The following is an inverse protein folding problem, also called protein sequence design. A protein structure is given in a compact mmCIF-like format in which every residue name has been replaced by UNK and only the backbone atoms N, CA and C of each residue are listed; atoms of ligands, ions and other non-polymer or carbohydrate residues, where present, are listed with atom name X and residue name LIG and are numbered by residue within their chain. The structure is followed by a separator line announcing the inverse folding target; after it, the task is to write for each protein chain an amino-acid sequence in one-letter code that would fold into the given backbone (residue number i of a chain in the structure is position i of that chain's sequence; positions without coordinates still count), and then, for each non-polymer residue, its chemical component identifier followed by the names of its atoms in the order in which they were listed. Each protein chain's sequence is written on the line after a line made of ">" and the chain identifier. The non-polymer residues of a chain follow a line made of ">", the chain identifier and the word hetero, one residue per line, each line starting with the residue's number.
data_IF_972350835347
#
_entry.id   IF_972350835347
#
_cell.length_a   1.000
_cell.length_b   1.000
_cell.length_c   1.000
_cell.angle_alpha   90.00
_cell.angle_beta   90.00
_cell.angle_gamma   90.00
#
_symmetry.space_group_name_H-M   'P 1'
#
loop_
_entity.id
_entity.type
_entity.pdbx_description
1 polymer ?
#
# COMPACT_ATOMS: atom_id res chain seq x y z
N UNK A 1 -5.60 28.98 5.50
CA UNK A 1 -6.57 28.38 6.86
C UNK A 1 -7.88 27.81 5.50
N UNK A 2 -8.52 26.91 5.83
CA UNK A 2 -9.89 27.18 5.09
C UNK A 2 -10.63 28.22 4.98
N UNK A 3 -11.54 28.16 4.24
CA UNK A 3 -12.29 29.52 3.78
C UNK A 3 -13.84 29.71 4.93
N UNK A 4 -14.01 28.45 5.60
CA UNK A 4 -14.46 28.35 6.31
C UNK A 4 -14.25 27.65 7.66
N UNK A 5 -15.29 27.81 8.94
CA UNK A 5 -14.78 27.10 10.13
C UNK A 5 -14.83 25.78 10.23
N UNK A 6 -14.70 24.72 10.55
CA UNK A 6 -14.85 23.57 10.43
C UNK A 6 -16.12 22.45 11.55
N UNK A 7 -16.15 23.47 12.22
CA UNK A 7 -17.34 23.19 13.11
C UNK A 7 -18.80 24.26 12.55
N UNK A 8 -18.42 25.39 11.61
CA UNK A 8 -19.48 25.57 10.86
C UNK A 8 -19.69 24.46 9.52
N UNK A 9 -19.03 23.56 8.79
CA UNK A 9 -19.04 23.51 7.84
C UNK A 9 -19.80 22.11 8.38
N UNK A 10 -19.63 21.71 9.57
CA UNK A 10 -20.67 20.39 9.75
C UNK A 10 -21.39 20.59 10.52
N UNK A 11 -21.78 22.21 10.98
CA UNK A 11 -23.14 22.50 11.43
C UNK A 11 -23.04 22.37 12.48
N UNK A 12 -22.06 22.19 13.78
CA UNK A 12 -22.10 21.50 14.98
C UNK A 12 -21.69 22.48 15.88
N UNK A 13 -22.20 22.95 17.15
CA UNK A 13 -21.35 23.74 17.99
C UNK A 13 -19.67 23.50 18.16
N UNK A 14 -18.84 23.95 18.99
CA UNK A 14 -17.47 23.95 19.02
C UNK A 14 -17.31 23.34 20.04
N UNK A 15 -18.52 22.74 21.08
CA UNK A 15 -18.48 22.12 22.16
C UNK A 15 -18.88 20.97 21.90
N UNK A 16 -19.39 20.36 20.85
CA UNK A 16 -20.27 18.90 20.42
C UNK A 16 -19.22 17.75 20.78
N UNK A 17 -19.39 17.12 21.31
CA UNK A 17 -19.12 15.65 21.28
C UNK A 17 -18.79 14.74 19.95
N UNK A 18 -18.40 14.11 20.09
CA UNK A 18 -17.80 13.42 19.30
C UNK A 18 -18.78 12.28 18.60
N UNK A 19 -19.76 12.09 19.15
CA UNK A 19 -21.19 11.73 18.42
C UNK A 19 -21.78 12.44 17.93
N UNK A 20 -21.91 13.62 18.19
CA UNK A 20 -22.74 14.93 17.64
C UNK A 20 -22.45 14.76 16.32
N UNK A 21 -20.54 14.96 16.33
CA UNK A 21 -19.48 15.41 14.95
C UNK A 21 -20.01 13.90 14.10
N UNK A 22 -19.81 13.03 14.34
CA UNK A 22 -20.20 11.46 13.28
C UNK A 22 -21.74 11.35 13.16
N UNK A 23 -22.49 11.77 13.79
CA UNK A 23 -23.84 11.89 13.54
C UNK A 23 -23.64 13.02 12.23
N UNK A 24 -23.49 14.18 12.52
CA UNK A 24 -23.43 14.94 11.40
C UNK A 24 -22.58 14.83 10.25
N UNK A 25 -21.76 14.05 10.49
CA UNK A 25 -21.12 14.12 9.61
C UNK A 25 -21.73 12.84 8.38
N UNK A 26 -22.40 11.68 9.15
CA UNK A 26 -23.47 10.75 8.27
C UNK A 26 -24.66 11.26 7.46
N UNK A 27 -25.23 12.73 7.80
CA UNK A 27 -26.12 12.71 7.47
C UNK A 27 -25.78 14.02 6.64
N UNK A 28 -24.86 14.78 6.39
CA UNK A 28 -24.04 15.59 5.32
C UNK A 28 -23.48 15.01 4.31
N UNK A 29 -22.60 13.45 4.69
CA UNK A 29 -22.43 12.43 3.75
C UNK A 29 -23.35 11.81 3.03
N UNK A 30 -24.46 11.55 2.99
CA UNK A 30 -25.59 11.12 2.68
C UNK A 30 -25.77 12.15 1.45
N UNK A 31 -26.20 13.74 1.80
CA UNK A 31 -26.80 14.32 1.15
C UNK A 31 -25.91 15.02 0.04
N UNK A 32 -24.64 15.18 0.35
CA UNK A 32 -23.62 15.51 -0.52
C UNK A 32 -22.64 14.63 -1.40
N UNK A 33 -23.05 13.32 -1.40
CA UNK A 33 -22.22 12.09 -1.69
C UNK A 33 -22.35 12.54 -3.39
N UNK A 34 -21.39 12.20 -4.17
CA UNK A 34 -21.25 12.25 -5.67
C UNK A 34 -22.49 11.48 -6.40
N UNK A 35 -22.10 10.27 -5.69
CA UNK A 35 -23.51 9.45 -6.64
C UNK A 35 -24.78 9.71 -6.54
N UNK A 36 -24.80 10.60 -5.10
CA UNK A 36 -26.85 10.60 -4.82
C UNK A 36 -27.00 12.49 -5.56
N UNK A 37 -26.16 13.00 -5.42
CA UNK A 37 -26.04 14.38 -6.04
C UNK A 37 -25.18 14.82 -7.01
N UNK A 38 -25.70 14.70 -7.75
CA UNK A 38 -25.25 15.61 -9.02
C UNK A 38 -24.14 17.14 -9.38
N UNK A 39 -24.99 18.17 -8.59
CA UNK A 39 -24.39 19.92 -8.44
C UNK A 39 -23.31 19.29 -8.82
N UNK A 40 -22.45 20.37 -9.40
CA UNK A 40 -21.34 21.03 -9.46
C UNK A 40 -20.48 21.16 -8.67
N UNK A 41 -21.73 22.03 -7.12
CA UNK A 41 -20.84 21.88 -5.98
C UNK A 41 -20.59 20.95 -4.49
N UNK A 42 -21.30 19.71 -4.79
CA UNK A 42 -21.45 18.61 -4.17
C UNK A 42 -20.31 18.09 -4.14
N UNK A 43 -19.54 17.61 -5.11
CA UNK A 43 -17.72 17.48 -4.84
C UNK A 43 -17.31 18.33 -3.94
N UNK A 44 -17.18 20.05 -4.25
CA UNK A 44 -16.78 20.74 -3.22
C UNK A 44 -16.94 20.84 -1.56
N UNK A 45 -17.97 20.50 -1.70
CA UNK A 45 -18.80 20.53 -0.03
C UNK A 45 -18.48 19.49 -0.05
N UNK A 46 -18.26 18.12 -0.60
CA UNK A 46 -18.14 16.42 0.21
C UNK A 46 -16.79 16.62 0.77
N UNK A 47 -15.58 16.98 0.21
CA UNK A 47 -14.57 17.58 0.44
C UNK A 47 -14.04 18.63 1.55
N UNK A 48 -14.76 19.30 1.94
CA UNK A 48 -14.71 20.53 2.77
C UNK A 48 -15.40 19.54 3.95
N UNK A 49 -16.51 18.70 4.17
CA UNK A 49 -17.24 17.72 4.85
C UNK A 49 -16.51 16.98 5.37
N UNK A 50 -15.12 15.85 4.85
CA UNK A 50 -14.51 14.97 4.77
C UNK A 50 -13.60 15.66 5.40
N UNK A 51 -12.79 16.93 5.16
CA UNK A 51 -11.65 17.58 5.70
C UNK A 51 -12.28 17.96 7.16
N UNK A 52 -13.03 18.15 7.64
CA UNK A 52 -13.76 19.16 8.90
C UNK A 52 -13.86 17.72 9.54
N UNK A 53 -14.55 17.05 9.00
CA UNK A 53 -14.76 15.59 10.00
C UNK A 53 -13.51 14.76 10.42
N UNK A 54 -12.30 14.89 9.62
CA UNK A 54 -11.42 14.36 9.79
C UNK A 54 -9.80 15.06 11.23
N UNK A 55 -10.40 16.53 10.49
CA UNK A 55 -9.58 17.63 12.06
C UNK A 55 -10.73 17.30 13.50
N UNK A 56 -11.61 17.41 13.59
CA UNK A 56 -12.44 17.33 14.49
C UNK A 56 -12.88 15.89 15.30
N UNK A 57 -12.58 15.23 14.57
CA UNK A 57 -12.96 13.73 15.19
C UNK A 57 -11.49 13.15 15.94
N UNK A 58 -10.63 13.24 15.26
CA UNK A 58 -8.62 13.34 16.03
C UNK A 58 -8.67 14.41 17.06
N UNK A 59 -8.31 14.02 18.55
CA UNK A 59 -8.50 14.90 19.58
C UNK A 59 -7.30 15.71 19.49
N UNK A 60 -5.90 15.06 18.84
CA UNK A 60 -5.06 16.09 18.93
C UNK A 60 -5.05 16.57 17.47
N UNK A 61 -5.56 16.78 16.19
CA UNK A 61 -5.86 17.80 15.62
C UNK A 61 -6.74 18.64 16.04
N UNK A 62 -7.75 17.84 16.42
CA UNK A 62 -8.72 18.99 16.98
C UNK A 62 -8.16 20.32 18.02
N UNK A 63 -7.27 19.99 19.00
CA UNK A 63 -6.64 20.37 19.66
C UNK A 63 -5.64 21.88 19.00
N UNK A 64 -5.17 20.88 18.50
CA UNK A 64 -4.12 22.35 17.39
C UNK A 64 -4.85 23.19 16.25
N UNK A 65 -5.81 22.74 15.80
CA UNK A 65 -7.30 23.95 15.25
C UNK A 65 -7.81 24.65 15.95
N UNK A 66 -8.03 24.52 17.36
CA UNK A 66 -8.69 25.27 18.25
C UNK A 66 -7.62 26.51 18.72
N UNK A 67 -6.81 25.65 19.13
CA UNK A 67 -5.18 26.42 19.11
C UNK A 67 -5.45 27.96 18.15
N UNK A 68 -5.13 27.49 16.90
CA UNK A 68 -4.89 28.18 15.64
C UNK A 68 -6.32 29.03 15.89
N UNK A 69 -7.73 28.62 15.52
CA UNK A 69 -8.79 29.20 15.45
C UNK A 69 -8.67 30.44 16.40
N UNK A 70 -8.24 30.24 17.91
CA UNK A 70 -8.21 30.99 19.03
C UNK A 70 -7.39 32.14 18.79
N UNK A 71 -6.00 32.43 18.28
CA UNK A 71 -5.15 32.94 17.99
C UNK A 71 -5.43 33.71 16.37
N UNK A 72 -6.12 33.26 15.69
CA UNK A 72 -6.82 34.01 14.68
C UNK A 72 -8.11 34.88 14.96
N UNK A 73 -8.56 34.40 16.14
CA UNK A 73 -9.53 35.67 16.75
C UNK A 73 -9.18 36.48 17.84
N UNK A 74 -7.68 36.06 18.57
CA UNK A 74 -6.85 37.52 18.68
C UNK A 74 -6.48 38.36 18.08
N UNK A 75 -6.08 37.73 16.87
CA UNK A 75 -5.39 38.86 15.50
C UNK A 75 -6.55 39.48 15.43
N UNK A 76 -7.92 39.07 15.07
CA UNK A 76 -8.80 39.66 14.61
C UNK A 76 -9.79 41.13 15.25
N UNK A 77 -8.95 40.93 16.79
CA UNK A 77 -9.47 41.28 17.84
C UNK A 77 -8.44 42.62 18.57
N UNK A 78 -7.58 42.67 17.88
CA UNK A 78 -6.25 43.16 18.22
C UNK A 78 -5.91 44.84 17.83
N UNK A 79 -7.00 45.20 16.82
CA UNK A 79 -6.57 46.67 16.18
C UNK A 79 -8.09 47.57 16.79
N UNK A 80 -7.79 48.38 18.17
CA UNK A 80 -8.64 49.10 18.90
C UNK A 80 -7.72 49.63 20.05
N UNK A 81 -7.26 50.72 20.04
CA UNK A 81 -6.90 51.96 20.98
C UNK A 81 -5.91 51.73 22.17
N UNK A 82 -5.22 52.37 21.47
CA UNK A 82 -4.17 53.62 22.32
C UNK A 82 -5.05 54.23 23.51
N UNK A 83 -4.54 54.84 24.67
CA UNK A 83 -5.03 56.26 25.25
C UNK A 83 -4.73 55.95 26.53
N UNK A 84 -3.43 56.56 27.33
CA UNK A 84 -2.97 56.62 28.34
C UNK A 84 -3.11 57.02 29.35
N UNK A 85 -3.06 56.59 30.82
CA UNK A 85 -3.30 57.26 31.62
C UNK A 85 -2.70 56.23 32.77
N UNK A 86 -1.32 57.15 33.53
CA UNK A 86 -0.62 56.15 34.85
C UNK A 86 -0.89 56.38 35.98
N UNK A 87 -0.86 54.78 36.81
CA UNK A 87 -1.35 55.55 38.43
C UNK A 87 -0.14 55.31 39.29
N UNK A 88 -0.31 55.89 40.57
CA UNK A 88 0.64 56.84 41.26
C UNK A 88 1.23 55.66 42.28
N UNK A 89 3.05 55.83 42.69
CA UNK A 89 3.34 55.48 43.79
C UNK A 89 2.86 54.67 45.00
N UNK A 90 3.79 53.73 45.63
CA UNK A 90 4.29 53.51 46.54
C UNK A 90 4.05 51.60 46.91
N UNK A 91 4.57 51.21 47.89
CA UNK A 91 5.93 51.53 48.51
C UNK A 91 7.01 50.09 48.89
N UNK A 92 7.87 50.05 49.57
CA UNK A 92 8.85 49.39 48.49
C UNK A 92 9.69 48.07 48.59
N UNK A 93 10.95 47.79 47.87
CA UNK A 93 11.34 46.64 47.60
C UNK A 93 12.31 45.70 48.57
N UNK A 94 12.34 44.83 48.81
CA UNK A 94 13.41 43.72 49.07
C UNK A 94 12.95 42.44 48.59
N UNK A 95 13.83 42.24 48.14
CA UNK A 95 14.15 40.54 47.66
C UNK A 95 13.29 40.08 46.62
N UNK A 96 13.15 40.39 45.64
CA UNK A 96 12.80 39.87 44.20
C UNK A 96 13.39 40.11 43.22
N UNK A 97 14.43 41.26 42.76
CA UNK A 97 15.08 41.69 42.02
C UNK A 97 16.12 40.40 41.26
N UNK A 98 16.62 39.61 42.14
CA UNK A 98 17.64 38.67 41.65
C UNK A 98 17.24 37.55 40.93
N UNK A 99 15.98 37.17 40.99
CA UNK A 99 15.53 36.40 39.88
C UNK A 99 15.11 36.58 38.58
N UNK A 100 14.64 37.77 38.69
CA UNK A 100 14.11 37.78 37.32
C UNK A 100 14.55 38.60 36.31
N UNK A 101 16.52 39.17 36.59
CA UNK A 101 17.15 39.57 35.88
C UNK A 101 18.05 38.21 35.44
N UNK A 102 17.87 36.90 36.23
CA UNK A 102 18.21 35.64 35.43
C UNK A 102 17.13 35.20 34.25
N UNK A 103 16.08 35.62 34.55
CA UNK A 103 14.98 34.92 33.63
C UNK A 103 14.94 35.83 32.20
N UNK A 104 15.56 37.13 32.67
CA UNK A 104 15.49 38.08 31.44
C UNK A 104 16.81 37.96 30.56
N UNK A 105 17.72 37.56 31.40
CA UNK A 105 19.06 37.16 30.63
C UNK A 105 18.89 36.04 29.87
N UNK A 106 18.43 34.99 30.30
CA UNK A 106 18.11 33.71 29.63
C UNK A 106 17.02 33.97 28.84
N UNK A 107 16.28 34.50 28.52
CA UNK A 107 15.03 34.74 27.71
C UNK A 107 15.56 35.48 26.13
N UNK A 108 16.66 36.31 26.63
CA UNK A 108 17.44 36.62 25.67
C UNK A 108 18.01 36.45 25.13
N UNK A 109 19.50 35.38 25.89
CA UNK A 109 19.93 34.85 25.38
C UNK A 109 19.40 33.82 24.12
N UNK A 110 18.31 32.70 24.41
CA UNK A 110 17.79 31.51 24.14
C UNK A 110 16.83 32.39 22.74
N UNK A 111 16.71 33.57 22.64
CA UNK A 111 15.83 34.34 21.54
C UNK A 111 17.16 34.66 20.71
N UNK A 112 17.63 35.21 21.46
CA UNK A 112 18.85 34.92 20.17
C UNK A 112 19.69 33.83 19.22
N UNK A 113 19.81 32.89 20.58
CA UNK A 113 20.57 31.72 20.07
C UNK A 113 19.57 30.76 18.95
N UNK A 114 18.37 31.00 19.25
CA UNK A 114 17.34 30.82 17.97
C UNK A 114 17.62 31.21 17.00
N UNK A 115 17.22 32.24 16.67
CA UNK A 115 17.10 33.44 15.84
C UNK A 115 18.47 33.17 14.73
N UNK A 116 19.83 33.09 15.59
CA UNK A 116 21.17 32.72 15.22
C UNK A 116 20.89 31.18 14.42
N UNK A 117 20.65 30.38 14.67
CA UNK A 117 20.07 29.17 14.12
C UNK A 117 19.39 29.26 12.92
N UNK A 118 18.36 30.11 12.58
CA UNK A 118 17.47 29.93 12.03
C UNK A 118 18.14 31.04 10.91
N UNK A 119 18.97 31.77 10.64
CA UNK A 119 19.83 32.40 10.00
C UNK A 119 20.77 32.03 9.45
N UNK A 120 21.80 30.85 9.99
CA UNK A 120 22.46 29.75 9.60
C UNK A 120 21.93 28.97 8.68
N UNK A 121 20.46 27.85 9.45
CA UNK A 121 19.69 27.25 8.38
C UNK A 121 19.48 27.66 7.09
N UNK A 122 18.55 29.03 7.28
CA UNK A 122 18.45 30.01 5.66
C UNK A 122 19.72 29.38 5.05
N UNK A 123 20.97 30.47 5.26
CA UNK A 123 22.09 30.05 4.70
C UNK A 123 22.81 29.26 4.02
N UNK A 124 22.22 28.20 4.96
CA UNK A 124 22.88 27.02 4.40
C UNK A 124 22.28 25.68 3.25
N UNK A 125 20.73 26.47 3.65
CA UNK A 125 20.12 26.37 2.54
C UNK A 125 19.74 27.01 0.99
N UNK A 126 20.28 27.76 1.07
CA UNK A 126 20.51 28.88 -0.08
C UNK A 126 22.04 28.16 -0.55
N UNK A 127 23.02 27.83 0.04
CA UNK A 127 24.13 27.07 -0.58
C UNK A 127 23.80 25.70 -0.89
N UNK A 128 23.40 24.96 -0.45
CA UNK A 128 21.98 23.90 -0.55
C UNK A 128 22.17 23.84 -2.11
N UNK A 129 21.06 24.84 -2.52
CA UNK A 129 20.61 25.14 -4.08
C UNK A 129 21.30 25.36 -5.14
N UNK A 130 22.46 26.18 -4.40
CA UNK A 130 23.78 27.19 -5.40
C UNK A 130 24.05 25.57 -5.54
N UNK A 131 24.82 24.96 -4.72
CA UNK A 131 25.04 23.70 -5.04
C UNK A 131 24.55 22.76 -6.35
N UNK A 132 23.05 22.60 -5.85
CA UNK A 132 22.53 21.75 -6.93
C UNK A 132 22.47 22.69 -7.69
N UNK A 133 22.06 23.72 -8.42
CA UNK A 133 22.37 24.42 -9.90
C UNK A 133 23.69 24.32 -10.01
N UNK A 134 24.97 23.92 -9.59
CA UNK A 134 26.22 23.46 -10.20
C UNK A 134 26.34 21.96 -10.87
N UNK A 135 25.35 21.20 -10.02
CA UNK A 135 25.21 19.72 -10.56
C UNK A 135 26.08 19.41 -9.05
N UNK A 136 26.64 19.12 -8.31
CA UNK A 136 27.13 19.24 -7.36
C UNK A 136 26.43 18.48 -6.11
N UNK A 137 25.86 17.05 -6.71
CA UNK A 137 24.80 16.27 -5.68
C UNK A 137 25.26 15.93 -4.78
N UNK A 138 26.55 15.37 -4.35
CA UNK A 138 26.95 15.41 -2.97
C UNK A 138 26.94 16.42 -1.79
N UNK A 139 27.68 17.54 -2.93
CA UNK A 139 27.80 18.39 -1.99
C UNK A 139 26.51 19.25 -1.57
N UNK A 140 24.90 19.42 -2.50
CA UNK A 140 23.97 19.79 -2.15
C UNK A 140 23.26 18.79 -1.17
N UNK A 141 23.52 17.64 -1.03
CA UNK A 141 22.64 16.16 -0.31
C UNK A 141 23.40 16.64 1.34
N UNK A 142 24.50 16.84 1.24
CA UNK A 142 25.25 17.36 2.58
C UNK A 142 25.03 18.49 3.16
N UNK A 143 24.93 19.71 2.71
CA UNK A 143 24.06 20.76 3.29
C UNK A 143 22.67 20.90 3.17
N UNK A 144 21.82 19.98 2.52
CA UNK A 144 20.52 19.69 2.56
C UNK A 144 20.63 18.78 4.11
N UNK A 145 21.52 17.94 4.19
CA UNK A 145 21.28 17.25 5.19
C UNK A 145 21.61 17.96 6.89
N UNK A 146 22.49 19.01 6.92
CA UNK A 146 22.49 19.89 8.26
C UNK A 146 21.85 21.07 8.24
N UNK A 147 21.13 21.06 6.84
CA UNK A 147 19.86 21.72 7.46
C UNK A 147 18.53 21.50 7.83
N UNK A 148 18.75 20.16 7.45
CA UNK A 148 17.71 19.26 8.84
C UNK A 148 18.22 19.23 10.18
N UNK A 149 19.41 19.31 10.39
CA UNK A 149 19.91 19.14 11.52
C UNK A 149 19.68 19.95 12.52
N UNK A 150 19.46 21.14 11.89
CA UNK A 150 18.97 22.53 13.19
C UNK A 150 17.57 22.72 12.84
N UNK A 151 16.73 22.27 11.66
CA UNK A 151 15.76 22.44 11.63
C UNK A 151 14.99 21.23 10.65
N UNK A 152 14.48 20.23 11.98
CA UNK A 152 13.76 19.07 11.40
C UNK A 152 13.03 19.14 10.61
N UNK A 153 11.86 20.28 10.73
CA UNK A 153 10.51 20.66 9.74
C UNK A 153 10.94 21.39 8.43
N UNK A 154 11.75 21.44 8.01
CA UNK A 154 12.18 22.08 7.01
C UNK A 154 11.97 21.47 5.49
N UNK A 155 10.75 21.74 4.93
CA UNK A 155 10.09 21.18 3.44
C UNK A 155 10.78 21.57 2.14
N UNK A 156 11.38 22.47 2.44
CA UNK A 156 12.73 23.20 1.42
C UNK A 156 14.02 22.26 1.39
N UNK A 157 14.56 21.66 2.32
CA UNK A 157 15.84 21.01 2.43
C UNK A 157 15.34 19.37 1.97
N UNK A 158 13.90 19.34 2.29
CA UNK A 158 13.70 17.76 1.97
C UNK A 158 13.56 18.10 0.43
N UNK A 159 12.78 19.05 -0.57
CA UNK A 159 12.80 19.18 -1.73
C UNK A 159 14.01 19.13 -2.43
N UNK A 160 14.66 19.80 -2.07
CA UNK A 160 16.35 19.14 -2.03
C UNK A 160 17.06 17.80 -2.22
N UNK A 161 16.72 17.14 -1.15
CA UNK A 161 17.26 15.99 -0.96
C UNK A 161 16.47 15.08 -2.43
N UNK A 162 15.11 15.37 -2.31
CA UNK A 162 13.90 14.66 -3.29
C UNK A 162 14.81 14.86 -4.46
N UNK A 163 15.09 15.51 -5.18
CA UNK A 163 15.73 16.64 -6.29
C UNK A 163 17.20 15.94 -6.72
N UNK A 164 17.54 15.77 -5.84
CA UNK A 164 19.14 15.35 -5.33
C UNK A 164 18.88 13.50 -5.94
N UNK A 165 17.99 12.95 -5.03
CA UNK A 165 18.10 11.35 -5.23
C UNK A 165 17.49 10.96 -6.51
N UNK A 166 16.38 12.26 -7.37
CA UNK A 166 15.74 11.97 -8.69
C UNK A 166 16.71 11.81 -9.36
N UNK A 167 18.07 12.75 -9.64
CA UNK A 167 19.06 13.10 -10.67
C UNK A 167 20.49 11.95 -10.62
N UNK A 168 20.54 11.51 -9.24
CA UNK A 168 21.07 9.47 -8.75
C UNK A 168 20.45 8.50 -9.52
N UNK A 169 19.37 8.99 -10.14
CA UNK A 169 17.95 7.59 -10.28
C UNK A 169 17.70 6.94 -9.33
N UNK A 170 17.59 7.40 -7.64
CA UNK A 170 17.30 6.69 -6.57
C UNK A 170 15.50 7.29 -6.79
N UNK A 171 14.88 6.58 -7.62
CA UNK A 171 13.29 6.77 -7.53
C UNK A 171 12.32 7.17 -6.46
N UNK A 172 12.47 5.60 -5.54
CA UNK A 172 12.31 5.35 -4.63
C UNK A 172 12.51 6.04 -2.91
N UNK A 173 13.73 6.76 -2.92
CA UNK A 173 14.15 7.27 -1.69
C UNK A 173 13.69 9.02 -2.41
N UNK A 174 13.43 9.36 -3.68
CA UNK A 174 13.37 10.75 -4.38
C UNK A 174 11.66 10.72 -3.84
N UNK A 175 10.98 9.69 -3.54
CA UNK A 175 9.82 9.73 -3.76
C UNK A 175 9.40 10.12 -2.25
N UNK A 176 9.91 9.40 -1.38
CA UNK A 176 10.12 9.64 0.49
C UNK A 176 10.34 10.56 1.00
N UNK A 177 11.22 11.51 -0.16
CA UNK A 177 11.90 12.85 0.21
C UNK A 177 10.65 13.90 0.11
N UNK A 178 9.99 13.72 -1.25
CA UNK A 178 8.78 14.66 -1.71
C UNK A 178 7.73 14.45 -0.96
N UNK A 179 7.59 13.38 -0.65
CA UNK A 179 6.19 13.22 0.79
C UNK A 179 6.43 13.21 1.94
N UNK A 180 8.10 13.78 2.33
CA UNK A 180 8.04 14.42 3.77
C UNK A 180 8.21 15.88 3.57
N UNK A 181 8.67 16.63 1.94
CA UNK A 181 8.48 17.37 2.04
C UNK A 181 7.12 18.37 2.34
N UNK A 182 5.84 17.37 1.44
CA UNK A 182 4.66 18.16 1.83
C UNK A 182 3.80 17.14 3.31
N UNK A 183 4.74 16.68 4.24
CA UNK A 183 4.37 16.46 5.22
C UNK A 183 4.62 17.91 6.32
N UNK A 184 5.79 18.77 5.71
CA UNK A 184 5.90 19.68 6.67
C UNK A 184 5.43 20.88 5.78
N UNK A 185 5.13 20.95 4.50
CA UNK A 185 4.38 22.00 3.92
C UNK A 185 3.74 21.78 3.21
N UNK A 186 2.35 21.37 3.59
CA UNK A 186 1.08 20.58 2.22
C UNK A 186 1.11 22.49 1.22
N UNK A 187 0.92 22.73 0.89
CA UNK A 187 1.46 23.85 0.11
C UNK A 187 2.10 24.33 -0.56
N UNK A 188 3.38 23.04 -0.76
CA UNK A 188 4.24 23.20 -1.65
C UNK A 188 3.92 22.58 -2.70
N UNK A 189 3.76 23.61 -4.02
CA UNK A 189 3.09 23.06 -5.17
C UNK A 189 4.42 22.49 -5.95
N UNK A 190 5.36 23.02 -5.63
CA UNK A 190 6.92 22.37 -6.30
C UNK A 190 7.14 20.79 -6.14
N UNK A 191 6.98 20.65 -4.43
CA UNK A 191 7.30 19.05 -4.26
C UNK A 191 6.40 17.94 -4.61
N UNK A 192 5.07 18.77 -4.69
CA UNK A 192 3.76 17.88 -5.02
C UNK A 192 4.12 17.41 -6.72
N UNK A 193 4.11 18.61 -7.48
CA UNK A 193 4.37 18.39 -8.86
C UNK A 193 5.51 17.34 -9.07
N UNK A 194 6.42 17.61 -8.71
CA UNK A 194 7.48 16.95 -8.75
C UNK A 194 6.89 15.36 -8.91
N UNK A 195 5.97 15.40 -7.52
CA UNK A 195 5.59 13.56 -7.03
C UNK A 195 4.85 13.01 -7.82
N UNK A 196 3.71 13.92 -8.18
CA UNK A 196 3.06 13.31 -9.38
C UNK A 196 4.09 12.98 -10.43
N UNK A 197 4.78 13.53 -11.09
CA UNK A 197 5.62 13.56 -12.25
C UNK A 197 6.20 12.13 -12.16
N UNK A 198 7.01 11.70 -10.60
CA UNK A 198 7.25 10.56 -10.45
C UNK A 198 6.27 9.14 -10.42
N UNK A 199 5.05 9.46 -9.81
CA UNK A 199 4.52 8.45 -9.46
C UNK A 199 3.95 8.45 -10.92
N UNK A 200 3.82 9.18 -11.77
CA UNK A 200 3.00 8.70 -13.04
C UNK A 200 3.89 8.47 -13.64
N UNK A 201 5.28 8.71 -13.88
CA UNK A 201 6.66 7.76 -14.32
C UNK A 201 6.68 5.95 -13.71
N UNK A 202 6.34 6.27 -12.39
CA UNK A 202 6.16 4.71 -11.47
C UNK A 202 5.30 3.84 -11.77
N UNK A 203 4.09 4.73 -12.34
CA UNK A 203 2.74 3.84 -12.63
C UNK A 203 2.87 3.75 -14.46
N UNK A 204 3.27 4.62 -15.28
CA UNK A 204 3.84 4.00 -16.67
C UNK A 204 4.88 3.13 -16.58
N UNK A 205 5.90 2.85 -15.83
CA UNK A 205 6.93 1.95 -15.74
C UNK A 205 6.23 0.48 -15.11
N UNK A 206 4.92 0.56 -14.61
CA UNK A 206 4.47 -0.56 -14.35
C UNK A 206 3.37 -0.85 -15.21
N UNK A 207 3.22 -0.49 -16.05
CA UNK A 207 2.60 -0.68 -17.27
C UNK A 207 2.63 -0.34 -18.71
N UNK A 208 4.07 -0.29 -18.71
CA UNK A 208 4.82 -0.09 -19.82
C UNK A 208 5.59 -1.72 -19.79
N UNK A 209 5.07 -2.52 -20.35
CA UNK A 209 6.17 -3.97 -19.87
C UNK A 209 7.70 -3.17 -20.01
N UNK A 210 8.68 -3.68 -19.56
CA UNK A 210 10.10 -3.02 -19.81
C UNK A 210 10.24 -3.17 -21.46
N UNK A 211 11.40 -2.49 -21.71
CA UNK A 211 11.44 -2.48 -22.96
C UNK A 211 12.61 -3.39 -23.35
N UNK A 212 12.08 -4.41 -23.28
CA UNK A 212 13.07 -5.52 -23.74
C UNK A 212 12.72 -5.58 -25.11
N UNK A 213 13.34 -5.89 -25.81
CA UNK A 213 13.12 -5.78 -27.18
C UNK A 213 11.77 -6.84 -27.58
N UNK A 214 11.15 -6.06 -28.52
CA UNK A 214 10.12 -6.58 -29.05
C UNK A 214 9.46 -8.07 -29.19
N UNK A 215 10.56 -8.99 -29.65
CA UNK A 215 10.85 -10.47 -29.25
C UNK A 215 9.96 -11.07 -27.99
N UNK A 216 10.80 -10.37 -26.73
CA UNK A 216 10.68 -10.51 -25.77
C UNK A 216 8.84 -11.26 -25.11
N UNK A 217 8.42 -10.32 -25.94
CA UNK A 217 6.59 -9.93 -25.24
C UNK A 217 6.07 -11.20 -26.04
N UNK A 218 6.55 -11.60 -27.64
CA UNK A 218 5.75 -12.41 -28.01
C UNK A 218 5.92 -13.61 -27.37
N UNK A 219 7.52 -14.16 -27.56
CA UNK A 219 8.20 -15.48 -26.82
C UNK A 219 7.13 -15.96 -25.61
N UNK A 220 7.18 -14.74 -24.90
CA UNK A 220 6.21 -15.06 -22.94
C UNK A 220 4.71 -15.51 -24.21
N UNK A 221 4.15 -14.98 -24.83
CA UNK A 221 2.76 -14.83 -24.58
C UNK A 221 2.68 -16.26 -25.32
N UNK A 222 3.62 -16.66 -26.48
CA UNK A 222 3.14 -17.90 -27.08
C UNK A 222 3.62 -18.54 -26.23
N UNK A 223 4.81 -18.69 -25.28
CA UNK A 223 5.01 -19.99 -23.97
C UNK A 223 3.65 -19.92 -23.46
N UNK A 224 3.08 -18.83 -23.12
CA UNK A 224 1.80 -19.10 -22.33
C UNK A 224 0.70 -19.94 -22.89
N UNK A 225 0.75 -19.74 -24.27
CA UNK A 225 -0.44 -20.70 -24.96
C UNK A 225 0.04 -22.07 -25.53
N UNK A 226 1.49 -21.94 -25.97
CA UNK A 226 2.09 -23.66 -26.29
C UNK A 226 1.79 -24.06 -25.19
N UNK A 227 1.97 -23.87 -24.01
CA UNK A 227 1.69 -24.69 -22.48
C UNK A 227 0.50 -24.88 -22.11
N UNK A 228 -0.59 -23.83 -22.28
CA UNK A 228 -1.86 -24.62 -22.27
C UNK A 228 -2.30 -25.49 -23.20
N UNK A 229 -1.91 -25.70 -24.40
CA UNK A 229 -2.05 -26.16 -25.59
C UNK A 229 -1.33 -27.49 -25.26
N UNK A 230 -0.40 -27.75 -24.36
CA UNK A 230 0.18 -28.63 -23.88
C UNK A 230 -0.86 -29.28 -22.72
N UNK A 231 -1.12 -28.58 -21.91
CA UNK A 231 -1.83 -28.95 -20.52
C UNK A 231 -3.48 -29.89 -21.41
N UNK A 232 -3.90 -28.60 -22.39
CA UNK A 232 -5.12 -29.50 -22.92
C UNK A 232 -4.88 -31.19 -23.33
N UNK A 233 -3.90 -30.98 -24.03
CA UNK A 233 -3.23 -32.53 -24.87
C UNK A 233 -3.21 -33.47 -23.37
N UNK A 234 -2.64 -32.99 -22.73
CA UNK A 234 -2.48 -34.13 -21.25
C UNK A 234 -3.85 -34.24 -20.47
N UNK A 235 -4.65 -33.30 -20.49
CA UNK A 235 -6.11 -33.71 -20.41
C UNK A 235 -7.11 -34.77 -20.90
N UNK A 236 -6.66 -34.38 -22.64
CA UNK A 236 -7.40 -35.19 -23.39
C UNK A 236 -6.54 -36.59 -23.71
N UNK A 237 -5.47 -36.66 -23.22
CA UNK A 237 -4.31 -38.01 -23.60
C UNK A 237 -4.95 -39.00 -22.75
N UNK A 238 -5.66 -39.40 -21.41
CA UNK A 238 -6.48 -40.31 -21.59
C UNK A 238 -7.32 -40.85 -22.43
N UNK A 239 -7.77 -39.95 -23.22
CA UNK A 239 -9.13 -40.52 -23.45
C UNK A 239 -8.47 -41.35 -25.21
N UNK A 240 -7.19 -40.83 -25.36
CA UNK A 240 -6.16 -41.26 -26.82
C UNK A 240 -5.92 -42.44 -26.31
N UNK A 241 -4.74 -42.50 -24.57
CA UNK A 241 -5.00 -43.52 -24.60
C UNK A 241 -4.98 -44.71 -23.54
N UNK A 242 -6.54 -44.70 -23.81
CA UNK A 242 -7.26 -45.61 -23.18
C UNK A 242 -7.47 -46.70 -23.72
N UNK A 243 -6.37 -47.20 -24.82
CA UNK A 243 -6.27 -48.16 -26.14
C UNK A 243 -5.60 -49.58 -25.65
N UNK A 244 -4.73 -49.20 -23.81
CA UNK A 244 -3.93 -50.27 -23.69
C UNK A 244 -2.99 -50.62 -22.34
N UNK A 245 -3.05 -49.41 -20.90
CA UNK A 245 -2.44 -49.66 -19.74
C UNK A 245 -3.19 -50.86 -19.14
N UNK A 246 -2.94 -52.00 -19.16
CA UNK A 246 -3.21 -53.26 -18.01
C UNK A 246 -2.50 -53.19 -17.08
N UNK A 247 -2.36 -51.96 -16.63
CA UNK A 247 -1.43 -51.85 -14.97
C UNK A 247 -2.53 -51.30 -13.93
N UNK A 248 -3.35 -51.57 -13.42
CA UNK A 248 -4.54 -50.86 -12.19
C UNK A 248 -4.16 -50.94 -10.70
N UNK A 249 -3.76 -49.82 -9.96
CA UNK A 249 -3.53 -49.85 -8.50
C UNK A 249 -3.84 -51.47 -7.56
N UNK A 250 -3.32 -52.35 -7.89
CA UNK A 250 -3.69 -53.34 -6.97
C UNK A 250 -3.24 -52.93 -5.30
N UNK A 251 -4.06 -53.06 -4.65
CA UNK A 251 -3.77 -52.63 -2.96
C UNK A 251 -4.31 -51.51 -2.57
N UNK A 252 -4.98 -50.68 -2.86
CA UNK A 252 -5.51 -49.24 -2.09
C UNK A 252 -6.25 -48.90 -2.77
N UNK A 253 -7.74 -49.48 -1.63
CA UNK A 253 -9.09 -49.89 -2.06
C UNK A 253 -9.74 -48.85 -2.69
N UNK A 254 -9.21 -47.50 -2.36
CA UNK A 254 -9.59 -45.83 -2.76
C UNK A 254 -9.66 -45.36 -4.34
N UNK A 255 -8.35 -45.89 -5.00
CA UNK A 255 -7.40 -46.12 -6.23
C UNK A 255 -7.14 -47.05 -7.55
N UNK A 256 -8.35 -48.07 -6.91
CA UNK A 256 -8.35 -49.67 -7.12
C UNK A 256 -8.41 -49.25 -9.09
N UNK A 257 -8.75 -48.24 -9.48
CA UNK A 257 -9.47 -48.40 -10.86
C UNK A 257 -8.55 -47.22 -11.89
N UNK A 258 -7.74 -46.65 -10.51
CA UNK A 258 -6.52 -46.11 -11.87
C UNK A 258 -5.85 -46.49 -12.08
N UNK A 259 -5.54 -46.08 -13.70
CA UNK A 259 -3.60 -46.38 -14.28
C UNK A 259 -2.57 -45.83 -13.58
N UNK A 260 -1.56 -45.98 -13.22
CA UNK A 260 -0.18 -45.58 -13.25
C UNK A 260 -0.28 -44.02 -14.09
N UNK A 261 -0.92 -44.60 -15.30
CA UNK A 261 -0.56 -43.53 -16.40
C UNK A 261 -1.42 -42.32 -16.12
N UNK A 262 -2.69 -42.61 -15.56
CA UNK A 262 -3.50 -41.62 -15.24
C UNK A 262 -3.19 -40.63 -13.79
N UNK A 263 -2.22 -41.43 -12.89
CA UNK A 263 -1.97 -40.58 -12.00
C UNK A 263 -0.71 -39.73 -12.34
N UNK A 264 0.23 -40.43 -13.04
CA UNK A 264 1.22 -39.47 -13.48
C UNK A 264 0.65 -38.68 -14.48
N UNK A 265 -0.50 -38.73 -15.12
CA UNK A 265 -0.15 -37.53 -16.03
C UNK A 265 -1.12 -36.45 -15.72
N UNK A 266 -1.41 -36.98 -14.48
CA UNK A 266 -2.88 -35.57 -13.49
C UNK A 266 -1.65 -34.65 -12.95
N UNK A 267 -0.71 -35.77 -12.23
CA UNK A 267 0.59 -34.86 -11.57
C UNK A 267 1.13 -34.28 -12.80
N UNK A 268 1.94 -34.21 -13.57
CA UNK A 268 2.40 -33.63 -14.60
C UNK A 268 1.63 -32.42 -15.18
N UNK A 269 0.21 -32.66 -15.76
CA UNK A 269 -0.53 -31.85 -15.70
C UNK A 269 -0.54 -30.62 -14.75
N UNK A 270 -0.93 -30.69 -13.77
CA UNK A 270 -1.09 -30.08 -12.38
C UNK A 270 0.37 -29.34 -12.49
N UNK A 271 1.29 -29.70 -12.45
CA UNK A 271 2.46 -29.50 -12.19
C UNK A 271 3.14 -28.50 -13.74
N UNK A 272 2.65 -28.14 -14.87
CA UNK A 272 3.00 -27.37 -15.88
C UNK A 272 1.82 -26.59 -15.99
N UNK A 273 0.94 -27.03 -15.39
CA UNK A 273 -0.71 -25.44 -14.69
C UNK A 273 0.30 -24.46 -13.72
N UNK A 274 0.63 -25.38 -13.14
CA UNK A 274 1.16 -24.59 -11.61
C UNK A 274 2.35 -23.54 -12.12
N UNK A 275 3.02 -24.31 -12.62
CA UNK A 275 4.35 -23.51 -14.01
C UNK A 275 4.00 -22.18 -14.65
N UNK A 276 2.79 -22.16 -15.32
CA UNK A 276 2.56 -21.79 -16.67
C UNK A 276 2.17 -20.44 -15.87
N UNK A 277 1.06 -20.60 -15.00
CA UNK A 277 0.34 -19.94 -14.24
C UNK A 277 1.57 -18.73 -13.60
N UNK A 278 2.13 -19.62 -12.70
CA UNK A 278 3.52 -18.68 -12.22
C UNK A 278 4.12 -17.59 -13.39
N UNK A 279 4.83 -18.93 -14.12
CA UNK A 279 5.84 -17.70 -15.10
C UNK A 279 4.75 -17.01 -16.33
N UNK A 280 3.49 -17.13 -16.17
CA UNK A 280 2.17 -15.79 -16.95
C UNK A 280 2.16 -14.50 -16.51
N UNK A 281 2.62 -14.91 -14.83
CA UNK A 281 2.59 -13.80 -14.05
C UNK A 281 1.08 -13.29 -13.87
N UNK A 282 0.65 -14.08 -13.71
CA UNK A 282 -0.66 -14.04 -13.37
C UNK A 282 -1.05 -14.26 -11.40
N UNK A 283 -0.07 -14.74 -11.23
CA UNK A 283 -0.16 -15.10 -9.84
C UNK A 283 1.59 -15.18 -9.04
N UNK A 284 1.10 -14.09 -7.51
CA UNK A 284 2.37 -13.87 -7.26
C UNK A 284 2.93 -14.77 -6.43
N UNK A 285 4.57 -14.65 -6.45
CA UNK A 285 4.96 -15.77 -5.79
C UNK A 285 4.64 -16.51 -4.42
N UNK A 286 4.70 -17.48 -4.61
CA UNK A 286 3.80 -19.07 -3.31
C UNK A 286 4.63 -18.38 -2.23
N UNK A 287 5.62 -18.11 -1.83
CA UNK A 287 6.67 -17.43 -0.62
C UNK A 287 5.81 -16.61 -0.43
N UNK A 288 5.36 -15.79 -1.00
CA UNK A 288 4.68 -14.22 -0.65
C UNK A 288 3.33 -14.72 -0.17
N UNK A 289 2.66 -15.85 -0.94
CA UNK A 289 1.41 -16.39 -0.62
C UNK A 289 1.20 -17.05 1.23
N UNK A 290 2.47 -17.74 1.21
CA UNK A 290 2.82 -18.83 1.99
C UNK A 290 3.75 -18.33 3.42
N UNK A 291 4.41 -17.73 2.97
CA UNK A 291 5.34 -16.77 3.98
C UNK A 291 5.16 -15.28 3.82
N UNK A 292 4.28 -14.85 4.62
CA UNK A 292 4.63 -12.75 4.22
C UNK A 292 5.13 -12.28 5.14
N UNK A 293 6.60 -11.80 5.25
CA UNK A 293 7.01 -10.76 5.85
C UNK A 293 5.85 -10.15 6.58
N UNK A 294 5.83 -9.81 8.05
CA UNK A 294 5.16 -8.70 8.84
C UNK A 294 5.24 -7.92 8.44
N UNK A 295 3.99 -7.61 7.54
CA UNK A 295 3.44 -5.87 7.67
C UNK A 295 2.56 -5.11 8.75
N UNK A 296 3.04 -4.21 9.79
CA UNK A 296 2.54 -3.81 11.04
C UNK A 296 1.27 -3.53 10.14
N UNK A 297 -0.01 -3.98 10.92
CA UNK A 297 -0.93 -2.98 10.24
C UNK A 297 -2.53 -4.25 9.86
N UNK A 298 -2.11 -5.52 9.33
CA UNK A 298 -2.87 -6.63 9.14
C UNK A 298 -3.24 -7.47 9.75
N UNK A 299 -4.71 -8.10 9.76
CA UNK A 299 -5.04 -9.06 11.22
C UNK A 299 -4.66 -10.57 11.05
N UNK A 300 -3.99 -10.87 11.88
CA UNK A 300 -3.61 -12.20 12.03
C UNK A 300 -4.22 -13.21 11.25
N UNK A 301 -5.49 -13.40 11.05
CA UNK A 301 -6.59 -14.21 10.58
C UNK A 301 -6.32 -14.42 9.25
N UNK A 302 -5.75 -13.41 8.34
CA UNK A 302 -5.77 -13.59 6.77
C UNK A 302 -4.24 -15.14 6.90
N UNK A 303 -3.34 -15.18 7.75
CA UNK A 303 -2.27 -15.80 7.39
C UNK A 303 -2.55 -17.64 7.70
N UNK A 304 -3.74 -17.86 8.81
CA UNK A 304 -4.71 -19.06 9.02
C UNK A 304 -4.12 -19.75 7.61
N UNK A 305 -5.32 -18.85 6.90
CA UNK A 305 -6.18 -19.29 5.56
C UNK A 305 -5.52 -20.17 4.54
N UNK A 306 -4.47 -19.39 4.02
CA UNK A 306 -3.49 -19.76 2.97
C UNK A 306 -2.40 -21.12 3.41
N UNK A 307 -1.72 -20.97 4.60
CA UNK A 307 -0.93 -22.25 4.77
C UNK A 307 -1.78 -23.45 4.97
N UNK A 308 -2.76 -23.41 5.87
CA UNK A 308 -4.25 -24.31 6.19
C UNK A 308 -4.83 -24.62 4.83
N UNK A 309 -4.93 -24.15 3.53
CA UNK A 309 -5.56 -24.55 2.26
C UNK A 309 -4.32 -25.33 1.66
N UNK A 310 -2.63 -24.91 1.50
CA UNK A 310 -1.59 -25.00 1.35
C UNK A 310 -1.47 -27.04 1.90
N UNK A 311 -1.28 -26.88 3.38
CA UNK A 311 -1.49 -28.17 3.67
C UNK A 311 -2.56 -29.03 3.52
N UNK A 312 -3.31 -28.98 4.22
CA UNK A 312 -5.08 -29.26 4.00
C UNK A 312 -5.52 -29.76 2.54
N UNK A 313 -5.08 -28.77 1.74
CA UNK A 313 -5.49 -29.34 0.26
C UNK A 313 -4.66 -30.57 -0.40
N UNK A 314 -3.67 -31.01 -0.09
CA UNK A 314 -2.83 -31.84 -0.08
C UNK A 314 -3.49 -33.60 0.07
N UNK A 315 -4.71 -33.30 1.16
CA UNK A 315 -5.42 -34.62 1.74
C UNK A 315 -6.74 -34.56 1.51
N UNK A 316 -7.57 -33.16 1.95
CA UNK A 316 -8.91 -32.67 1.69
C UNK A 316 -8.77 -32.00 0.74
N UNK A 317 -9.10 -31.16 -0.48
CA UNK A 317 -9.17 -30.25 -1.18
C UNK A 317 -10.67 -30.07 -1.18
N UNK A 318 -11.08 -30.35 -1.77
CA UNK A 318 -13.18 -29.82 -0.85
C UNK A 318 -13.06 -29.21 0.43
N UNK A 319 -12.63 -29.85 1.31
CA UNK A 319 -13.06 -29.07 2.89
C UNK A 319 -11.66 -28.00 2.71
N UNK A 320 -10.97 -28.11 2.31
CA UNK A 320 -9.99 -26.45 2.40
C UNK A 320 -10.87 -25.93 1.53
N UNK A 321 -10.81 -25.96 0.28
CA UNK A 321 -12.19 -25.39 -0.46
C UNK A 321 -12.95 -23.99 0.39
N UNK A 322 -14.24 -25.07 0.69
CA UNK A 322 -14.42 -24.68 1.15
C UNK A 322 -14.50 -23.64 2.45
N UNK A 323 -13.73 -24.44 3.11
CA UNK A 323 -12.83 -22.99 4.70
C UNK A 323 -12.64 -22.49 4.03
N UNK A 324 -12.23 -22.32 2.98
CA UNK A 324 -11.45 -21.13 2.11
C UNK A 324 -12.68 -20.13 2.05
N UNK A 325 -13.21 -20.40 1.16
CA UNK A 325 -14.55 -19.83 0.96
C UNK A 325 -15.36 -19.25 2.02
N UNK A 326 -15.47 -19.98 2.75
CA UNK A 326 -16.29 -19.64 4.55
C UNK A 326 -15.52 -18.31 4.93
N UNK A 327 -14.00 -18.73 4.94
CA UNK A 327 -13.49 -17.85 5.58
C UNK A 327 -13.30 -16.12 4.28
N UNK A 328 -13.42 -16.23 3.27
CA UNK A 328 -13.40 -15.47 2.55
C UNK A 328 -14.69 -14.39 2.42
N UNK A 329 -15.64 -15.12 2.36
CA UNK A 329 -16.92 -14.62 2.65
C UNK A 329 -16.92 -13.38 3.77
N UNK A 330 -16.85 -14.49 4.82
CA UNK A 330 -17.24 -13.82 5.92
C UNK A 330 -15.94 -12.48 6.69
N UNK A 331 -14.77 -12.69 5.53
CA UNK A 331 -14.21 -11.16 5.71
C UNK A 331 -14.20 -10.24 4.92
N UNK A 332 -14.40 -10.86 3.72
CA UNK A 332 -14.99 -10.06 1.99
C UNK A 332 -13.38 -9.99 1.31
N UNK A 333 -12.79 -10.93 1.72
CA UNK A 333 -11.21 -11.09 1.46
C UNK A 333 -10.88 -11.69 -0.07
N UNK A 334 -11.81 -11.82 -0.86
CA UNK A 334 -11.18 -12.92 -1.68
C UNK A 334 -9.74 -12.46 -2.35
N UNK A 335 -8.84 -13.80 -2.00
CA UNK A 335 -7.66 -13.95 -2.50
C UNK A 335 -7.12 -13.93 -4.61
N UNK A 336 -7.04 -12.76 -5.36
CA UNK A 336 -6.97 -13.31 -6.58
C UNK A 336 -6.02 -14.33 -7.62
N UNK A 337 -4.77 -14.36 -6.33
CA UNK A 337 -3.96 -15.82 -6.72
C UNK A 337 -4.58 -16.83 -6.31
N UNK A 338 -5.02 -17.05 -4.95
CA UNK A 338 -5.92 -18.40 -4.88
C UNK A 338 -6.87 -18.69 -5.45
N UNK A 339 -7.63 -18.32 -6.26
CA UNK A 339 -9.12 -18.17 -6.66
C UNK A 339 -8.40 -18.98 -8.35
N UNK A 340 -7.33 -18.35 -8.28
CA UNK A 340 -6.96 -18.68 -9.88
C UNK A 340 -6.50 -19.80 -9.60
N UNK A 341 -5.37 -20.47 -8.49
CA UNK A 341 -4.75 -21.69 -8.73
C UNK A 341 -6.01 -22.61 -8.04
N UNK A 342 -7.13 -22.37 -7.27
CA UNK A 342 -8.27 -23.48 -7.09
C UNK A 342 -8.91 -23.41 -8.47
N UNK A 343 -9.11 -22.72 -9.06
CA UNK A 343 -10.03 -22.70 -10.46
C UNK A 343 -9.56 -23.48 -11.10
N UNK A 344 -7.71 -23.43 -11.52
CA UNK A 344 -7.05 -24.01 -12.23
C UNK A 344 -7.71 -25.67 -11.74
N UNK A 345 -7.64 -25.88 -10.80
CA UNK A 345 -7.19 -27.38 -10.44
C UNK A 345 -9.01 -27.60 -10.42
N UNK A 346 -9.98 -27.18 -10.28
CA UNK A 346 -11.05 -27.68 -10.16
C UNK A 346 -11.28 -27.46 -11.99
N UNK A 347 -10.77 -26.87 -13.08
CA UNK A 347 -10.85 -26.58 -14.32
C UNK A 347 -10.09 -28.17 -15.00
N UNK A 348 -8.79 -28.22 -14.45
CA UNK A 348 -8.57 -29.65 -14.93
C UNK A 348 -9.09 -30.47 -14.28
N UNK A 349 -9.91 -30.55 -13.20
CA UNK A 349 -10.29 -32.00 -12.32
C UNK A 349 -11.60 -31.91 -13.46
N UNK A 350 -12.53 -31.33 -13.77
CA UNK A 350 -13.49 -31.17 -15.21
C UNK A 350 -13.07 -31.94 -15.93
N UNK A 351 -11.79 -31.32 -16.88
CA UNK A 351 -11.69 -31.81 -17.91
C UNK A 351 -11.55 -33.42 -17.87
N UNK A 352 -10.84 -33.57 -16.61
CA UNK A 352 -10.28 -35.31 -16.66
C UNK A 352 -11.66 -36.06 -16.31
N UNK A 353 -12.46 -35.39 -15.82
CA UNK A 353 -14.03 -35.80 -15.24
C UNK A 353 -14.76 -36.03 -16.72
N UNK A 354 -14.51 -35.43 -17.73
CA UNK A 354 -15.16 -35.31 -19.12
C UNK A 354 -14.42 -36.26 -19.77
N UNK A 355 -12.86 -36.84 -20.31
CA UNK A 355 -12.03 -37.16 -20.87
C UNK A 355 -12.30 -38.76 -20.62
N UNK A 356 -11.94 -39.18 -18.77
CA UNK A 356 -12.03 -40.35 -18.90
C UNK A 356 -13.06 -41.10 -17.77
N UNK A 357 -13.43 -42.14 -18.38
CA UNK A 357 -14.78 -42.82 -17.85
C UNK A 357 -14.40 -44.05 -17.61
N UNK A 358 -13.67 -44.90 -17.00
CA UNK A 358 -13.29 -45.31 -15.86
C UNK A 358 -13.33 -44.73 -14.92
N UNK A 359 -14.69 -45.36 -13.37
CA UNK A 359 -14.06 -44.66 -12.00
C UNK A 359 -13.78 -42.98 -11.89
N UNK A 360 -14.84 -42.59 -12.73
CA UNK A 360 -14.92 -41.14 -12.45
C UNK A 360 -15.65 -40.47 -11.01
N UNK A 361 -16.20 -41.34 -10.55
CA UNK A 361 -16.56 -41.37 -9.10
C UNK A 361 -15.24 -40.91 -8.27
N UNK A 362 -14.34 -42.23 -8.23
CA UNK A 362 -13.01 -41.64 -7.37
C UNK A 362 -12.07 -40.52 -8.02
N UNK A 363 -12.16 -40.58 -9.72
CA UNK A 363 -11.50 -39.24 -10.20
C UNK A 363 -11.86 -37.83 -9.61
N UNK A 364 -13.62 -37.92 -9.46
CA UNK A 364 -14.47 -36.51 -8.70
C UNK A 364 -13.46 -36.93 -6.97
N UNK A 365 -13.36 -37.45 -6.67
CA UNK A 365 -13.21 -37.33 -5.05
C UNK A 365 -11.68 -37.06 -4.64
N UNK A 366 -10.75 -37.44 -5.87
CA UNK A 366 -9.26 -37.39 -5.28
C UNK A 366 -8.20 -37.24 -6.30
N UNK A 367 -8.69 -36.79 -7.70
CA UNK A 367 -7.96 -35.87 -8.83
C UNK A 367 -7.49 -34.18 -7.92
N UNK A 368 -8.43 -33.45 -7.47
CA UNK A 368 -8.21 -32.18 -7.00
C UNK A 368 -7.29 -32.40 -6.01
N UNK A 369 -6.94 -33.34 -5.37
CA UNK A 369 -5.71 -33.58 -4.14
C UNK A 369 -4.32 -33.57 -4.64
N UNK A 370 -4.42 -34.67 -5.77
CA UNK A 370 -3.12 -34.92 -6.60
C UNK A 370 -2.75 -33.55 -7.81
N UNK A 371 -3.76 -33.14 -8.47
CA UNK A 371 -3.33 -31.79 -8.69
C UNK A 371 -3.06 -30.84 -8.47
N UNK A 372 -3.79 -30.71 -6.89
CA UNK A 372 -3.10 -29.43 -5.96
C UNK A 372 -1.92 -29.10 -5.30
N UNK A 373 -1.50 -30.58 -5.62
CA UNK A 373 0.47 -30.93 -5.04
C UNK A 373 1.14 -30.89 -6.41
N UNK A 374 0.43 -30.89 -7.70
CA UNK A 374 1.34 -30.58 -9.05
C UNK A 374 1.14 -29.15 -8.95
N UNK A 375 0.39 -28.80 -9.00
CA UNK A 375 0.46 -27.47 -8.73
C UNK A 375 0.95 -26.26 -8.32
N UNK A 376 1.14 -27.04 -7.31
CA UNK A 376 1.80 -26.10 -6.04
C UNK A 376 3.49 -26.08 -6.55
N UNK A 377 4.04 -27.64 -6.73
CA UNK A 377 5.04 -27.88 -7.08
C UNK A 377 5.56 -27.05 -8.36
N UNK A 378 4.59 -26.80 -9.06
CA UNK A 378 4.82 -26.34 -10.53
C UNK A 378 5.18 -24.79 -10.29
N UNK A 379 3.94 -24.40 -9.84
CA UNK A 379 4.39 -22.89 -9.41
C UNK A 379 5.44 -22.94 -8.26
N UNK A 380 6.02 -23.56 -7.63
CA UNK A 380 7.35 -22.88 -7.23
C UNK A 380 8.07 -23.26 -8.02
N UNK A 381 8.14 -24.25 -8.79
CA UNK A 381 9.47 -23.90 -9.73
C UNK A 381 9.38 -22.85 -10.43
N UNK A 382 8.32 -22.70 -11.40
CA UNK A 382 7.98 -21.50 -12.39
C UNK A 382 8.48 -20.13 -11.31
N UNK A 383 8.38 -20.11 -10.25
CA UNK A 383 8.36 -18.69 -9.31
C UNK A 383 10.62 -18.99 -9.35
N UNK A 384 11.02 -19.90 -9.14
CA UNK A 384 12.34 -20.60 -9.65
C UNK A 384 12.56 -20.14 -10.23
N UNK A 385 12.49 -20.38 -11.44
CA UNK A 385 12.93 -19.93 -13.02
C UNK A 385 12.49 -18.03 -13.43
N UNK A 386 11.60 -17.83 -12.90
CA UNK A 386 11.47 -16.29 -12.88
C UNK A 386 12.50 -15.61 -12.41
N UNK A 387 12.83 -15.64 -10.89
CA UNK A 387 14.07 -15.26 -10.21
C UNK A 387 15.61 -14.89 -10.11
N UNK A 388 15.45 -16.30 -11.06
CA UNK A 388 16.71 -16.05 -12.05
C UNK A 388 16.72 -15.36 -12.85
N UNK A 389 15.72 -15.24 -13.97
CA UNK A 389 15.47 -14.12 -14.99
C UNK A 389 15.51 -12.83 -14.64
N UNK A 390 14.82 -12.25 -13.46
CA UNK A 390 14.94 -10.81 -12.87
C UNK A 390 16.12 -10.58 -12.35
N UNK A 391 17.87 -12.10 -12.33
CA UNK A 391 18.44 -11.49 -11.36
C UNK A 391 19.68 -11.28 -12.45
N UNK A 392 19.70 -11.09 -13.92
CA UNK A 392 20.57 -11.11 -14.51
C UNK A 392 19.58 -9.90 -15.43
#
# INVERSE_FOLDING_TARGET
>A
MPDRDYYEVLGVPPNATDEQIRRRFRELARKYHPDVNRSPDAERLFKEITEAYRVLTSPSLRADYDLMRHRAQQARSGSGRTTGTPPPRSRPASQQHTQQRRTAADFSSTYTSARSSELEAQQLLQSAMLAYARGSLHEAASLAKRVLRLQRHNAQAYEILGDVYRQERRIEEAIAMFTCALQCNPRLESAQSKLDALLRQRYFAGTQPPHASHTSIRWARYGTILGWAAVIMLVLAPWYLALEADGTFQGIGFVSRWSMALVLLMLTAGMLAGALISLSGAVEPIAQVVWWPHRQGLPQARLAVAGLLGVLGLFAFYAAAFLYLLIASTQNAFHRTLNRAVGVVVGLTLGFLLSYAPGREQVALFAPNLLWFGVLCGWAFGDAVRAQQMGR
#
